data_IF_704815546123
#
_entry.id   IF_704815546123
#
_cell.length_a   1.000
_cell.length_b   1.000
_cell.length_c   1.000
_cell.angle_alpha   90.00
_cell.angle_beta   90.00
_cell.angle_gamma   90.00
#
_symmetry.space_group_name_H-M   'P 1'
#
loop_
_entity.id
_entity.type
_entity.pdbx_description
1 polymer ?
#
# COMPACT_ATOMS: atom_id res chain seq x y z
N UNK A 1 -38.23 45.82 -11.84
CA UNK A 1 -37.65 45.52 -10.04
C UNK A 1 -36.26 45.33 -10.02
N UNK A 2 -35.91 46.58 -9.60
CA UNK A 2 -34.26 47.11 -8.92
C UNK A 2 -33.96 45.91 -8.24
N UNK A 3 -32.28 45.95 -8.24
CA UNK A 3 -32.00 44.88 -7.31
C UNK A 3 -31.65 45.56 -5.83
N UNK A 4 -31.81 46.42 -5.97
CA UNK A 4 -31.90 47.49 -4.33
C UNK A 4 -33.56 47.48 -3.82
N UNK A 5 -34.58 47.13 -4.73
CA UNK A 5 -36.03 46.79 -4.13
C UNK A 5 -35.67 45.23 -3.44
N UNK A 6 -35.05 44.71 -3.70
CA UNK A 6 -35.15 43.28 -3.47
C UNK A 6 -34.08 42.86 -2.04
N UNK A 7 -33.02 43.63 -1.88
CA UNK A 7 -32.29 43.30 -0.56
C UNK A 7 -32.95 43.56 1.10
N UNK A 8 -32.52 42.83 1.63
CA UNK A 8 -32.51 42.72 2.88
C UNK A 8 -32.39 44.02 3.82
N UNK A 9 -33.25 44.31 4.50
CA UNK A 9 -32.83 46.05 5.33
C UNK A 9 -31.17 45.25 5.82
N UNK A 10 -30.26 46.52 5.30
CA UNK A 10 -29.02 46.25 6.22
C UNK A 10 -28.08 45.92 5.16
N UNK A 11 -28.58 45.32 4.12
CA UNK A 11 -27.29 44.53 3.03
C UNK A 11 -27.59 45.17 1.44
N UNK A 12 -25.79 45.18 1.18
CA UNK A 12 -25.66 46.46 0.26
C UNK A 12 -25.45 45.34 -1.04
N UNK A 13 -25.47 46.27 -2.45
CA UNK A 13 -25.65 45.77 -3.80
C UNK A 13 -24.49 45.07 -3.88
N UNK A 14 -23.25 45.40 -3.64
CA UNK A 14 -21.82 45.61 -3.70
C UNK A 14 -21.33 43.88 -2.79
N UNK A 15 -22.07 44.06 -1.79
CA UNK A 15 -22.06 42.54 -1.15
C UNK A 15 -23.25 41.48 -1.61
N UNK A 16 -23.68 41.77 -2.32
CA UNK A 16 -24.39 40.96 -3.16
C UNK A 16 -23.55 40.56 -4.13
N UNK A 17 -23.13 41.41 -4.72
CA UNK A 17 -22.30 41.18 -6.30
C UNK A 17 -21.41 40.41 -5.55
N UNK A 18 -20.50 41.01 -4.44
CA UNK A 18 -18.92 40.15 -4.27
C UNK A 18 -19.51 38.54 -3.44
N UNK A 19 -20.81 38.28 -3.10
CA UNK A 19 -21.12 36.88 -2.76
C UNK A 19 -21.46 35.99 -3.75
N UNK A 20 -22.09 36.74 -4.68
CA UNK A 20 -22.65 35.99 -6.26
C UNK A 20 -21.06 35.60 -6.83
N UNK A 21 -20.02 36.56 -7.15
CA UNK A 21 -19.09 36.94 -7.84
C UNK A 21 -17.66 36.00 -7.37
N UNK A 22 -17.44 36.48 -6.05
CA UNK A 22 -16.76 35.59 -5.26
C UNK A 22 -16.99 34.16 -4.44
N UNK A 23 -18.03 33.80 -5.43
CA UNK A 23 -18.30 32.14 -5.19
C UNK A 23 -17.51 31.53 -4.00
N UNK A 24 -17.89 32.36 -2.69
CA UNK A 24 -17.38 31.67 -1.32
C UNK A 24 -17.95 30.10 -0.90
N UNK A 25 -19.48 30.75 -1.59
CA UNK A 25 -20.76 29.69 -1.52
C UNK A 25 -20.00 28.28 -2.40
N UNK A 26 -19.02 28.22 -3.35
CA UNK A 26 -18.80 27.03 -3.93
C UNK A 26 -17.44 26.24 -3.05
N UNK A 27 -17.67 25.29 -2.25
CA UNK A 27 -16.57 24.62 -1.77
C UNK A 27 -16.69 23.18 -2.28
N UNK A 28 -15.24 23.22 -3.13
CA UNK A 28 -15.10 21.96 -3.31
C UNK A 28 -14.81 20.52 -2.49
N UNK A 29 -16.12 19.61 -2.62
CA UNK A 29 -15.86 18.68 -1.64
C UNK A 29 -15.18 17.19 -2.28
N UNK A 30 -13.78 16.69 -1.73
CA UNK A 30 -12.94 15.81 -1.95
C UNK A 30 -13.91 14.66 -1.71
N UNK A 31 -13.86 13.16 -2.15
CA UNK A 31 -14.51 12.11 -1.68
C UNK A 31 -13.07 11.48 -2.04
N UNK A 32 -12.93 10.09 -0.97
CA UNK A 32 -11.62 8.88 -1.61
C UNK A 32 -12.42 7.85 -1.45
N UNK A 33 -12.23 7.68 -2.92
CA UNK A 33 -13.32 6.12 -3.30
C UNK A 33 -11.96 5.09 -3.90
N UNK A 34 -12.76 3.93 -3.60
CA UNK A 34 -11.78 2.98 -3.95
C UNK A 34 -12.92 2.03 -4.71
N UNK A 35 -12.68 2.42 -6.00
CA UNK A 35 -13.94 1.88 -6.87
C UNK A 35 -14.53 2.28 -6.95
N UNK A 36 -16.11 1.53 -6.98
CA UNK A 36 -17.42 2.63 -6.55
C UNK A 36 -17.60 2.89 -5.56
N UNK A 37 -16.86 2.56 -3.95
CA UNK A 37 -17.28 2.82 -2.94
C UNK A 37 -16.54 3.73 -2.23
N UNK A 38 -17.13 4.65 -1.23
CA UNK A 38 -17.00 5.59 -0.45
C UNK A 38 -16.01 5.14 0.74
N UNK A 39 -14.75 6.13 1.10
CA UNK A 39 -14.39 5.20 2.57
C UNK A 39 -15.63 4.66 3.74
N UNK A 40 -16.67 5.37 3.70
CA UNK A 40 -17.45 5.07 4.76
C UNK A 40 -18.24 3.79 4.82
N UNK A 41 -17.83 3.52 3.56
CA UNK A 41 -18.56 2.31 2.88
C UNK A 41 -17.57 0.95 3.54
N UNK A 42 -16.05 1.29 3.65
CA UNK A 42 -14.84 0.20 3.08
C UNK A 42 -14.90 -0.42 4.54
N UNK A 43 -14.81 -1.49 4.22
CA UNK A 43 -13.82 -2.28 5.78
C UNK A 43 -12.67 -2.28 6.53
N UNK A 44 -12.76 -2.01 7.35
CA UNK A 44 -11.20 -2.07 7.91
C UNK A 44 -10.05 -1.91 7.34
N UNK A 45 -10.26 -3.71 6.60
CA UNK A 45 -8.83 -3.60 5.67
C UNK A 45 -8.97 -3.28 4.18
N UNK A 46 -9.68 -2.83 3.85
CA UNK A 46 -9.93 -1.74 2.77
C UNK A 46 -9.74 -0.44 3.12
N UNK A 47 -10.32 0.21 4.19
CA UNK A 47 -9.79 1.15 4.78
C UNK A 47 -8.26 1.38 5.39
N UNK A 48 -7.46 0.36 5.50
CA UNK A 48 -5.96 0.02 5.64
C UNK A 48 -5.37 -0.07 4.45
N UNK A 49 -5.26 -0.41 3.78
CA UNK A 49 -4.65 -0.82 2.53
C UNK A 49 -4.78 1.05 1.49
N UNK A 50 -6.09 1.19 1.60
CA UNK A 50 -6.80 2.66 0.47
C UNK A 50 -5.52 3.73 1.22
N UNK A 51 -4.77 3.50 2.62
CA UNK A 51 -4.10 4.22 3.13
C UNK A 51 -2.87 3.90 2.94
N UNK A 52 -2.61 2.89 3.36
CA UNK A 52 -1.05 2.35 2.27
C UNK A 52 -1.16 3.00 1.03
N UNK A 53 -1.89 2.84 -0.07
CA UNK A 53 -1.74 3.30 -1.49
C UNK A 53 -1.58 4.96 -1.48
N UNK A 54 -2.74 5.58 -0.44
CA UNK A 54 -2.12 7.00 -0.08
C UNK A 54 -0.60 7.22 0.06
N UNK A 55 -0.25 6.77 0.75
CA UNK A 55 1.35 7.13 1.62
C UNK A 55 2.29 6.75 0.50
N UNK A 56 2.20 5.19 -0.25
CA UNK A 56 3.22 4.74 -1.20
C UNK A 56 3.20 5.61 -2.25
N UNK A 57 1.82 6.34 -2.67
CA UNK A 57 1.77 6.99 -4.45
C UNK A 57 1.56 8.08 -4.56
N UNK A 58 0.44 8.79 -3.20
CA UNK A 58 0.02 10.23 -3.01
C UNK A 58 0.86 10.91 -2.14
N UNK A 59 0.90 10.75 -1.33
CA UNK A 59 2.27 11.43 -0.42
C UNK A 59 3.24 12.08 -1.14
N UNK A 60 4.06 12.83 -1.68
CA UNK A 60 4.86 13.45 -2.54
C UNK A 60 6.27 13.64 -1.56
N UNK A 61 5.99 13.10 -0.37
CA UNK A 61 6.99 13.21 0.77
C UNK A 61 8.65 12.18 0.19
N UNK A 62 9.52 12.36 0.23
CA UNK A 62 10.97 11.54 0.17
C UNK A 62 10.82 10.70 1.64
N UNK A 63 10.62 11.00 2.76
CA UNK A 63 11.11 10.76 4.08
C UNK A 63 10.95 9.43 4.15
N UNK A 64 11.75 8.25 4.50
CA UNK A 64 11.90 7.15 4.75
C UNK A 64 10.28 6.79 5.48
N UNK A 65 10.36 5.76 5.24
CA UNK A 65 8.58 4.52 5.42
C UNK A 65 8.82 3.45 6.07
N UNK A 66 8.58 3.28 7.41
CA UNK A 66 8.74 2.01 7.60
C UNK A 66 7.43 1.09 7.95
N UNK A 67 6.90 -0.04 7.59
CA UNK A 67 5.78 -0.60 7.31
C UNK A 67 6.12 -2.05 7.95
N UNK A 68 5.00 -2.41 9.20
CA UNK A 68 4.94 -3.39 9.00
C UNK A 68 3.93 -4.54 9.10
N UNK A 69 3.79 -6.06 8.33
CA UNK A 69 2.80 -6.67 7.95
C UNK A 69 2.00 -5.45 7.46
N UNK A 70 2.37 -4.97 5.94
CA UNK A 70 1.82 -4.41 5.08
C UNK A 70 0.26 -5.01 4.69
N UNK A 71 0.22 -6.32 4.77
CA UNK A 71 -0.76 -7.47 4.30
C UNK A 71 -1.57 -7.80 5.06
N UNK A 72 -1.44 -7.31 6.32
CA UNK A 72 -1.91 -7.94 7.40
C UNK A 72 -3.72 -7.70 7.06
N UNK A 73 -4.68 -8.41 7.42
CA UNK A 73 -5.89 -8.34 6.58
C UNK A 73 -6.27 -8.35 5.10
N UNK A 74 -5.13 -8.43 4.34
CA UNK A 74 -5.71 -8.34 2.83
C UNK A 74 -5.21 -9.96 2.41
N UNK A 75 -6.07 -10.09 1.31
CA UNK A 75 -5.80 -11.69 0.78
C UNK A 75 -4.81 -11.45 -0.23
N UNK A 76 -4.18 -12.60 -0.73
CA UNK A 76 -3.04 -12.69 -1.60
C UNK A 76 -2.75 -12.36 -2.93
N UNK A 77 -4.22 -12.40 -3.28
CA UNK A 77 -4.62 -11.32 -4.63
C UNK A 77 -4.29 -9.95 -4.69
N UNK A 78 -5.41 -9.14 -3.20
CA UNK A 78 -4.78 -7.71 -3.35
C UNK A 78 -3.85 -7.51 -3.02
N UNK A 79 -2.65 -8.17 -2.52
CA UNK A 79 -1.45 -7.84 -2.13
C UNK A 79 -1.47 -7.82 -3.13
N UNK A 80 -0.75 -9.03 -4.11
CA UNK A 80 -0.14 -9.02 -5.56
C UNK A 80 -0.50 -7.79 -6.84
N UNK A 81 -1.83 -7.89 -6.96
CA UNK A 81 -2.62 -6.63 -7.55
C UNK A 81 -2.47 -5.30 -7.65
N UNK A 82 -2.11 -4.73 -5.91
CA UNK A 82 -2.39 -3.25 -5.54
C UNK A 82 -1.19 -3.08 -5.14
N UNK A 83 -1.07 -3.73 -3.43
CA UNK A 83 0.52 -3.79 -3.19
C UNK A 83 1.69 -3.67 -3.51
N UNK A 84 1.82 -4.93 -4.37
CA UNK A 84 3.27 -4.93 -5.30
C UNK A 84 3.51 -3.70 -6.27
N UNK A 85 2.88 -3.70 -7.28
CA UNK A 85 3.03 -2.74 -8.06
C UNK A 85 2.97 -1.28 -6.99
N UNK A 86 2.47 -0.91 -6.22
CA UNK A 86 2.24 0.40 -4.91
C UNK A 86 3.86 0.44 -4.89
N UNK A 87 4.22 -0.65 -4.44
CA UNK A 87 5.77 -1.18 -3.31
C UNK A 87 7.11 -0.41 -4.62
N UNK A 88 6.72 -1.37 -5.54
CA UNK A 88 7.52 -1.27 -6.96
C UNK A 88 7.68 0.43 -7.63
N UNK A 89 7.04 1.40 -7.37
CA UNK A 89 6.67 2.81 -7.85
C UNK A 89 7.27 3.55 -6.49
N UNK A 90 7.17 3.31 -5.24
CA UNK A 90 7.28 4.07 -4.06
C UNK A 90 8.79 3.58 -3.77
N UNK A 91 8.99 2.73 -3.82
CA UNK A 91 10.97 2.16 -3.67
C UNK A 91 11.75 3.75 -4.33
N UNK A 92 11.22 3.93 -5.94
CA UNK A 92 12.13 4.45 -6.57
C UNK A 92 12.09 5.90 -6.34
N UNK A 93 11.48 6.55 -5.51
CA UNK A 93 11.52 7.50 -5.39
C UNK A 93 11.53 8.02 -3.49
N UNK A 94 11.36 7.09 -2.59
CA UNK A 94 11.61 6.67 -1.85
C UNK A 94 12.51 5.86 -0.85
N UNK A 95 13.00 5.77 -0.22
CA UNK A 95 13.51 4.27 1.01
C UNK A 95 12.04 3.88 1.66
N UNK A 96 11.80 2.58 1.34
CA UNK A 96 10.46 2.12 2.08
C UNK A 96 11.71 0.33 3.04
N UNK A 97 11.25 0.29 3.93
CA UNK A 97 11.26 -0.82 5.12
C UNK A 97 10.36 -1.41 5.30
N UNK A 98 9.91 -2.61 5.20
CA UNK A 98 8.95 -3.57 5.32
C UNK A 98 9.41 -4.47 5.95
N UNK A 99 8.68 -5.14 7.17
CA UNK A 99 8.32 -5.97 7.77
C UNK A 99 7.46 -6.93 7.45
N UNK A 100 7.71 -8.24 6.84
CA UNK A 100 6.58 -9.09 6.16
C UNK A 100 7.06 -10.74 6.28
N UNK A 101 5.95 -11.23 6.48
CA UNK A 101 6.04 -12.97 5.74
C UNK A 101 5.46 -13.03 4.90
N UNK A 102 5.18 -12.56 4.00
CA UNK A 102 4.43 -12.39 2.63
C UNK A 102 5.27 -12.58 1.39
N UNK A 103 5.85 -13.49 1.00
CA UNK A 103 6.54 -14.01 -0.36
C UNK A 103 6.77 -13.08 -1.43
N UNK A 104 4.80 -12.72 -1.41
CA UNK A 104 4.42 -11.68 -2.52
C UNK A 104 5.33 -10.56 -2.38
N UNK A 105 5.62 -9.97 -1.30
CA UNK A 105 6.05 -8.56 -0.75
C UNK A 105 7.31 -9.24 -0.54
N UNK A 106 7.74 -10.04 0.21
CA UNK A 106 9.37 -10.14 0.38
C UNK A 106 9.94 -10.44 -0.95
N UNK A 107 9.26 -11.11 -1.86
CA UNK A 107 10.52 -11.20 -3.04
C UNK A 107 10.18 -10.72 -4.49
N UNK A 108 8.47 -10.38 -5.15
CA UNK A 108 7.76 -10.06 -5.61
C UNK A 108 8.20 -8.77 -5.97
N UNK A 109 7.97 -8.01 -4.77
CA UNK A 109 8.21 -6.41 -4.58
C UNK A 109 9.85 -6.13 -5.43
N UNK A 110 10.92 -7.39 -5.73
CA UNK A 110 12.17 -7.01 -6.33
C UNK A 110 13.05 -6.43 -5.34
N UNK A 111 12.86 -6.49 -4.08
CA UNK A 111 13.59 -6.21 -2.46
C UNK A 111 15.04 -5.78 -2.83
N UNK A 112 15.65 -4.44 -3.17
CA UNK A 112 17.39 -4.34 -3.14
C UNK A 112 18.26 -5.43 -1.82
N UNK A 113 17.40 -5.22 -0.42
CA UNK A 113 18.40 -5.87 0.32
C UNK A 113 17.45 -6.68 1.09
N UNK A 114 17.22 -8.05 1.73
CA UNK A 114 16.64 -8.56 2.73
C UNK A 114 17.24 -8.56 3.78
N UNK A 115 16.52 -8.74 4.89
CA UNK A 115 17.05 -9.05 6.80
C UNK A 115 16.33 -10.22 6.72
N UNK A 116 17.32 -11.17 6.87
CA UNK A 116 16.24 -12.47 7.46
C UNK A 116 16.60 -12.41 9.25
N UNK A 117 15.89 -12.71 10.13
CA UNK A 117 16.25 -12.68 11.30
C UNK A 117 15.72 -13.99 11.61
N UNK A 118 16.78 -14.92 12.59
CA UNK A 118 17.03 -16.22 12.86
C UNK A 118 17.19 -15.80 14.59
N UNK A 119 16.49 -16.95 15.10
CA UNK A 119 16.12 -17.03 16.56
C UNK A 119 16.76 -18.41 17.13
N UNK A 120 17.76 -17.78 17.64
CA UNK A 120 18.50 -19.59 18.03
C UNK A 120 17.54 -19.86 19.37
N UNK A 121 16.94 -20.63 19.37
CA UNK A 121 16.88 -21.34 20.86
C UNK A 121 17.77 -21.98 21.10
N UNK A 122 18.70 -22.66 21.29
CA UNK A 122 19.64 -23.41 21.90
C UNK A 122 20.54 -22.57 22.50
N UNK A 123 20.65 -21.27 22.00
CA UNK A 123 22.01 -20.23 22.65
C UNK A 123 21.43 -18.93 22.97
N UNK A 124 20.52 -19.80 24.43
CA UNK A 124 19.90 -18.38 25.10
C UNK A 124 18.79 -17.33 24.03
N UNK A 125 17.88 -17.95 23.16
CA UNK A 125 17.41 -17.08 22.23
C UNK A 125 17.97 -15.93 21.79
N UNK A 126 19.03 -16.05 21.57
CA UNK A 126 19.98 -15.17 20.49
C UNK A 126 19.25 -14.66 19.38
N UNK A 127 18.94 -13.66 18.65
CA UNK A 127 18.70 -13.11 17.43
C UNK A 127 20.17 -13.13 16.82
N UNK A 128 19.78 -13.80 15.55
CA UNK A 128 20.61 -13.69 14.91
C UNK A 128 20.13 -12.97 13.58
N UNK A 129 21.01 -11.86 12.94
CA UNK A 129 20.02 -11.45 11.23
C UNK A 129 21.67 -11.92 10.39
N UNK A 130 20.80 -12.11 9.16
CA UNK A 130 21.68 -12.54 7.64
C UNK A 130 20.90 -11.21 6.65
N UNK A 131 21.66 -10.65 6.04
CA UNK A 131 21.65 -9.49 4.80
C UNK A 131 21.91 -9.34 3.77
N UNK A 132 21.60 -9.31 2.77
CA UNK A 132 22.00 -9.31 1.60
C UNK A 132 20.55 -9.20 0.46
N UNK A 133 21.18 -8.84 -0.87
CA UNK A 133 20.20 -8.83 -2.35
C UNK A 133 19.47 -10.40 -2.14
N UNK A 134 18.24 -10.50 -3.26
CA UNK A 134 17.92 -11.47 -3.14
C UNK A 134 18.52 -12.62 -4.15
N UNK A 135 19.49 -12.07 -4.87
CA UNK A 135 20.38 -12.96 -5.81
C UNK A 135 21.82 -13.70 -5.09
N UNK A 136 21.84 -13.47 -4.08
CA UNK A 136 23.17 -14.24 -2.75
C UNK A 136 22.15 -15.33 -2.65
N UNK A 137 23.31 -16.31 -3.06
CA UNK A 137 22.51 -17.66 -2.83
C UNK A 137 22.40 -18.35 -1.35
N UNK A 138 22.89 -17.60 -0.24
CA UNK A 138 22.09 -17.76 1.10
C UNK A 138 21.55 -17.07 1.63
N UNK A 139 20.93 -15.82 1.05
CA UNK A 139 19.57 -15.16 1.38
C UNK A 139 18.80 -16.01 0.09
N UNK A 140 19.16 -15.93 -0.59
CA UNK A 140 17.71 -16.92 -1.22
C UNK A 140 17.50 -18.14 -0.68
N UNK A 141 18.41 -18.63 -0.65
CA UNK A 141 17.78 -19.87 0.61
C UNK A 141 17.49 -20.11 1.58
N UNK A 142 17.79 -19.26 2.18
CA UNK A 142 16.98 -18.29 3.59
C UNK A 142 15.70 -18.40 3.18
N UNK A 143 15.09 -17.27 2.68
CA UNK A 143 13.81 -17.05 2.06
C UNK A 143 13.20 -18.10 1.61
N UNK A 144 13.45 -19.29 1.00
CA UNK A 144 12.60 -19.85 0.47
C UNK A 144 12.78 -20.71 1.59
N UNK A 145 13.14 -21.27 2.42
CA UNK A 145 13.21 -21.69 3.93
C UNK A 145 12.55 -21.11 4.81
N UNK A 146 12.16 -19.85 5.16
CA UNK A 146 11.42 -19.09 6.05
C UNK A 146 10.26 -18.94 5.45
N UNK A 147 10.00 -18.47 4.35
CA UNK A 147 8.73 -18.04 3.67
C UNK A 147 7.79 -19.32 2.97
N UNK A 148 8.54 -20.27 1.82
CA UNK A 148 8.04 -21.56 1.36
C UNK A 148 7.68 -22.60 2.28
N UNK A 149 8.74 -22.58 3.24
CA UNK A 149 9.09 -24.07 4.32
C UNK A 149 10.05 -25.13 4.07
N UNK A 150 10.48 -25.03 2.59
CA UNK A 150 11.73 -25.52 2.30
C UNK A 150 11.49 -25.64 0.32
N UNK A 151 12.34 -25.87 -0.27
CA UNK A 151 12.16 -25.99 -1.93
C UNK A 151 11.54 -27.52 -2.16
N UNK A 152 11.68 -28.58 -1.79
CA UNK A 152 10.73 -30.00 -1.48
C UNK A 152 9.10 -29.41 -1.31
N UNK A 153 8.89 -28.36 -0.45
CA UNK A 153 7.77 -28.40 -0.10
C UNK A 153 7.43 -27.51 -1.51
N UNK A 154 7.88 -26.60 -1.95
CA UNK A 154 7.83 -25.44 -2.87
C UNK A 154 7.31 -26.39 -3.94
N UNK A 155 8.16 -27.44 -4.30
CA UNK A 155 8.07 -28.15 -5.51
C UNK A 155 6.70 -28.90 -5.40
N UNK A 156 6.43 -29.72 -4.39
CA UNK A 156 5.18 -30.14 -4.33
C UNK A 156 4.32 -29.62 -4.33
N UNK A 157 3.94 -28.53 -3.55
CA UNK A 157 2.81 -27.04 -4.20
C UNK A 157 3.01 -27.04 -5.74
N UNK A 158 3.82 -26.82 -6.37
CA UNK A 158 3.54 -26.48 -7.45
C UNK A 158 3.08 -27.54 -8.37
N UNK A 159 3.16 -29.19 -8.18
CA UNK A 159 3.15 -30.24 -9.02
C UNK A 159 1.33 -30.59 -8.91
N UNK A 160 0.87 -29.97 -7.75
CA UNK A 160 -0.37 -30.18 -7.44
C UNK A 160 -1.20 -29.21 -8.68
N UNK A 161 -0.85 -27.95 -8.42
CA UNK A 161 -1.46 -27.06 -9.06
C UNK A 161 -1.05 -27.73 -11.20
N UNK A 162 -2.08 -27.53 -11.91
CA UNK A 162 -2.10 -27.59 -13.18
C UNK A 162 -2.23 -26.57 -13.86
N UNK A 163 -1.36 -26.21 -14.51
CA UNK A 163 -1.50 -25.04 -15.34
C UNK A 163 -2.39 -25.18 -16.14
N UNK A 164 -3.62 -24.23 -16.34
CA UNK A 164 -4.90 -23.96 -17.41
C UNK A 164 -3.35 -23.84 -18.87
N UNK A 165 -3.50 -24.99 -19.61
CA UNK A 165 -3.01 -24.86 -21.03
C UNK A 165 -3.83 -23.85 -21.76
N UNK A 166 -3.62 -22.24 -21.97
CA UNK A 166 -4.28 -21.87 -22.76
C UNK A 166 -3.59 -22.36 -24.53
N UNK A 167 -4.51 -23.09 -25.04
CA UNK A 167 -4.43 -23.58 -26.43
C UNK A 167 -4.36 -22.53 -27.26
N UNK A 168 -3.48 -21.64 -27.57
CA UNK A 168 -3.17 -20.73 -28.90
C UNK A 168 -3.44 -21.22 -29.94
#
# INVERSE_FOLDING_TARGET
>A
MKVTDQLRKGKTVMALYDFIYGMEYIRPRYALRMGAKELSELSPGERGTLLLVFYLLVDKDDIPLLIDQPEENLDNQTVFELLVPCMKEAKRRRQVFMVTHNPNLAVVCDAEQIICADLDKTNKYTMNYMSGAIENPKINQAIVNILEGTMPAFHNRQDKYQPVVLAV
#
